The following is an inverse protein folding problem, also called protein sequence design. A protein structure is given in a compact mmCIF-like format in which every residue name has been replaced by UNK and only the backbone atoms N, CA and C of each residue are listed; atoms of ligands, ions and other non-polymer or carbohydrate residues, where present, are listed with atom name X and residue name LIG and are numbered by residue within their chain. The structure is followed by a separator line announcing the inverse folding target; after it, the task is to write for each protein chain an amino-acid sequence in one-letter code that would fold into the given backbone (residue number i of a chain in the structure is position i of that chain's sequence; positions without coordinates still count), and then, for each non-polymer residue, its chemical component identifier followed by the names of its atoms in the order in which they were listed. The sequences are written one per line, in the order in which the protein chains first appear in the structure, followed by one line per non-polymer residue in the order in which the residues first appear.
data_IF_726610783316
#
_entry.id   IF_726610783316
#
_cell.length_a   1.000
_cell.length_b   1.000
_cell.length_c   1.000
_cell.angle_alpha   90.00
_cell.angle_beta   90.00
_cell.angle_gamma   90.00
#
_symmetry.space_group_name_H-M   'P 1'
#
loop_
_entity.id
_entity.type
_entity.pdbx_description
1 polymer ?
#
# COMPACT_ATOMS: atom_id res chain seq x y z
N UNK A 1 12.16 27.30 -10.01
CA UNK A 1 11.59 26.71 -9.18
C UNK A 1 11.21 27.16 -7.80
N UNK A 2 10.07 26.55 -7.62
CA UNK A 2 9.43 26.90 -6.68
C UNK A 2 9.74 25.67 -5.42
N UNK A 3 10.55 26.47 -4.32
CA UNK A 3 10.97 24.93 -3.21
C UNK A 3 9.56 25.22 -2.77
N UNK A 4 9.20 23.81 -2.70
CA UNK A 4 8.14 23.39 -2.40
C UNK A 4 8.80 22.71 -1.03
N UNK A 5 8.90 23.08 0.58
CA UNK A 5 9.66 22.81 1.60
C UNK A 5 8.31 21.31 1.26
N UNK A 6 9.35 20.06 1.33
CA UNK A 6 8.97 18.77 1.53
C UNK A 6 8.90 18.87 2.96
N UNK A 7 8.06 18.26 3.78
CA UNK A 7 7.68 18.67 5.54
C UNK A 7 6.72 17.08 5.91
N UNK A 8 6.97 16.09 6.65
CA UNK A 8 6.11 15.48 7.28
C UNK A 8 5.54 16.50 8.04
N UNK A 9 4.49 17.15 8.24
CA UNK A 9 3.70 17.75 9.04
C UNK A 9 2.65 16.60 9.21
N UNK A 10 2.10 16.63 10.58
CA UNK A 10 1.45 15.82 11.34
C UNK A 10 0.24 16.17 11.52
N UNK A 11 -0.57 14.93 10.21
CA UNK A 11 -1.60 14.84 10.25
C UNK A 11 -2.48 15.26 11.79
N UNK A 12 -4.08 16.06 11.14
CA UNK A 12 -4.57 16.66 12.73
C UNK A 12 -5.36 15.26 12.63
N UNK A 13 -6.18 15.00 14.15
CA UNK A 13 -7.34 14.11 14.09
C UNK A 13 -6.82 13.03 14.80
N UNK A 14 -5.16 12.71 14.93
CA UNK A 14 -4.74 11.44 15.47
C UNK A 14 -4.55 11.27 16.75
N UNK A 15 -4.81 10.27 17.71
CA UNK A 15 -5.26 10.26 19.25
C UNK A 15 -3.27 10.04 19.80
N UNK A 16 -2.68 10.12 18.75
CA UNK A 16 -1.24 9.74 18.69
C UNK A 16 -0.73 10.21 17.96
N UNK A 17 0.43 11.14 18.50
CA UNK A 17 1.62 11.63 17.33
C UNK A 17 2.75 10.82 16.96
N UNK A 18 2.92 9.97 17.48
CA UNK A 18 3.59 9.12 16.89
C UNK A 18 3.14 8.31 15.75
N UNK A 19 2.35 7.55 15.99
CA UNK A 19 1.39 7.02 14.58
C UNK A 19 1.09 8.13 13.42
N UNK A 20 0.77 9.44 14.02
CA UNK A 20 -0.10 10.69 13.21
C UNK A 20 1.94 10.60 12.07
N UNK A 21 2.61 10.69 12.88
CA UNK A 21 4.41 10.93 11.71
C UNK A 21 4.24 9.71 11.23
N UNK A 22 4.11 8.02 11.47
CA UNK A 22 4.19 7.27 10.84
C UNK A 22 3.34 7.42 9.45
N UNK A 23 1.69 7.56 10.21
CA UNK A 23 0.43 8.12 8.50
C UNK A 23 1.16 9.25 7.82
N UNK A 24 1.84 9.96 8.17
CA UNK A 24 2.34 11.33 7.15
C UNK A 24 3.71 10.77 6.27
N UNK A 25 4.60 9.70 6.65
CA UNK A 25 5.55 9.33 6.34
C UNK A 25 4.81 8.27 5.26
N UNK A 26 3.55 7.71 5.50
CA UNK A 26 3.05 6.94 4.66
C UNK A 26 2.33 7.23 3.24
N UNK A 27 1.96 8.54 3.96
CA UNK A 27 1.16 9.31 2.71
C UNK A 27 2.19 10.05 1.54
N UNK A 28 3.50 10.59 2.26
CA UNK A 28 4.66 11.03 1.37
C UNK A 28 5.24 10.17 0.52
N UNK A 29 5.36 8.51 0.77
CA UNK A 29 6.26 7.58 0.57
C UNK A 29 4.92 7.53 -0.67
N UNK A 30 3.68 7.12 -0.78
CA UNK A 30 2.54 7.23 -1.86
C UNK A 30 2.60 8.46 -2.94
N UNK A 31 3.06 9.85 -2.07
CA UNK A 31 3.31 10.66 -2.93
C UNK A 31 4.78 10.80 -3.89
N UNK A 32 5.65 10.29 -3.37
CA UNK A 32 6.83 10.18 -3.85
C UNK A 32 6.85 9.03 -5.72
N UNK A 33 6.21 7.94 -4.96
CA UNK A 33 6.13 6.83 -6.06
C UNK A 33 5.29 7.03 -6.96
N UNK A 34 4.29 8.00 -6.85
CA UNK A 34 3.32 7.96 -7.52
C UNK A 34 4.16 9.30 -8.70
N UNK A 35 4.56 10.10 -8.33
CA UNK A 35 5.52 11.26 -8.90
C UNK A 35 6.47 10.13 -9.91
N UNK A 36 7.20 9.33 -9.28
CA UNK A 36 8.43 9.07 -9.94
C UNK A 36 8.23 7.68 -10.72
N UNK A 37 6.60 7.11 -11.04
CA UNK A 37 5.90 6.52 -12.28
C UNK A 37 5.65 7.52 -12.98
N UNK A 38 4.83 8.21 -13.16
CA UNK A 38 5.04 9.54 -14.10
C UNK A 38 3.58 9.36 -14.44
N UNK A 39 3.84 9.69 -16.26
CA UNK A 39 2.97 8.69 -16.78
C UNK A 39 3.17 7.56 -17.59
N UNK A 40 2.33 6.70 -17.33
CA UNK A 40 2.34 5.16 -17.95
C UNK A 40 0.81 5.28 -18.28
N UNK A 41 1.30 4.37 -19.72
CA UNK A 41 0.31 3.49 -20.53
C UNK A 41 -0.33 2.22 -19.75
N UNK A 42 -1.76 1.51 -19.61
CA UNK A 42 -2.20 0.21 -19.28
C UNK A 42 -1.28 -0.93 -20.06
N UNK A 43 -1.18 -0.97 -21.32
CA UNK A 43 0.11 -1.77 -21.19
C UNK A 43 1.63 -2.08 -21.10
N UNK A 44 2.10 -0.65 -20.96
CA UNK A 44 3.32 -0.98 -20.26
C UNK A 44 3.20 -1.62 -18.65
N UNK A 45 2.28 -1.18 -17.60
CA UNK A 45 1.83 -1.87 -16.61
C UNK A 45 1.63 -2.97 -16.76
N UNK A 46 0.65 -3.21 -17.72
CA UNK A 46 0.70 -5.27 -18.13
C UNK A 46 1.97 -5.77 -18.65
N UNK A 47 2.83 -5.16 -18.85
CA UNK A 47 3.91 -6.06 -19.36
C UNK A 47 4.53 -7.00 -18.05
N UNK A 48 5.09 -7.95 -18.90
CA UNK A 48 5.93 -8.83 -17.59
C UNK A 48 7.05 -9.51 -18.68
N UNK A 49 8.35 -8.93 -18.00
CA UNK A 49 9.63 -9.13 -18.23
C UNK A 49 9.80 -11.11 -18.90
N UNK A 50 9.02 -11.50 -18.10
CA UNK A 50 9.17 -13.24 -18.65
C UNK A 50 7.81 -13.82 -18.76
N UNK A 51 7.55 -15.11 -18.89
CA UNK A 51 6.77 -15.92 -18.80
C UNK A 51 6.13 -16.03 -17.13
N UNK A 52 5.18 -15.79 -16.59
CA UNK A 52 4.44 -16.27 -15.70
C UNK A 52 5.37 -15.18 -14.48
N UNK A 53 6.02 -13.93 -15.57
CA UNK A 53 6.70 -13.12 -14.21
C UNK A 53 5.67 -11.91 -13.95
N UNK A 54 5.48 -11.14 -13.17
CA UNK A 54 4.79 -10.56 -12.37
C UNK A 54 5.11 -8.72 -13.44
N UNK A 55 3.81 -8.26 -13.60
CA UNK A 55 4.21 -6.69 -14.02
C UNK A 55 3.71 -5.87 -12.82
N UNK A 56 3.74 -4.48 -13.35
CA UNK A 56 3.42 -3.16 -12.62
C UNK A 56 1.94 -3.05 -11.96
N UNK A 57 1.69 -3.36 -12.65
CA UNK A 57 -0.54 -3.43 -11.96
C UNK A 57 -0.48 -4.60 -11.12
N UNK A 58 -0.42 -5.67 -11.10
CA UNK A 58 0.15 -6.68 -9.95
C UNK A 58 0.72 -5.80 -8.83
N UNK A 59 1.91 -5.34 -9.02
CA UNK A 59 2.56 -5.18 -7.99
C UNK A 59 1.93 -4.06 -7.10
N UNK A 60 1.26 -3.17 -7.58
CA UNK A 60 0.81 -1.91 -7.53
C UNK A 60 -0.68 -1.75 -6.40
N UNK A 61 -1.16 -2.97 -6.93
CA UNK A 61 -2.39 -3.41 -6.53
C UNK A 61 -2.36 -4.26 -5.27
N UNK A 62 -1.18 -5.34 -5.13
CA UNK A 62 -0.70 -5.67 -3.91
C UNK A 62 -0.12 -4.63 -2.72
N UNK A 63 0.36 -4.00 -3.15
CA UNK A 63 0.55 -2.43 -1.90
C UNK A 63 -0.94 -2.63 -0.80
N UNK A 64 -2.04 -2.05 -2.06
CA UNK A 64 -2.75 -2.20 -1.28
C UNK A 64 -4.08 -3.15 -0.79
N UNK A 65 -3.31 -4.24 -1.17
CA UNK A 65 -4.29 -5.41 -0.59
C UNK A 65 -3.37 -6.00 0.41
N UNK A 66 -1.89 -5.87 0.64
CA UNK A 66 -1.14 -6.01 2.12
C UNK A 66 -2.01 -4.95 3.07
N UNK A 67 -1.41 -3.35 2.93
CA UNK A 67 -2.86 -2.72 3.57
C UNK A 67 -2.98 -2.56 3.94
N UNK A 68 -4.78 -3.32 3.66
CA UNK A 68 -5.81 -3.86 3.87
C UNK A 68 -5.68 -4.72 4.87
N UNK A 69 -5.46 -5.89 4.01
CA UNK A 69 -5.12 -7.19 5.17
C UNK A 69 -4.56 -6.73 6.62
N UNK A 70 -3.12 -5.80 6.80
CA UNK A 70 -2.71 -5.72 7.72
C UNK A 70 -3.08 -4.81 8.56
N UNK A 71 -3.71 -4.14 7.96
CA UNK A 71 -4.31 -2.81 8.94
C UNK A 71 -5.89 -3.36 9.58
N UNK A 72 -6.68 -3.41 8.50
CA UNK A 72 -8.14 -3.64 8.66
C UNK A 72 -8.41 -4.95 9.02
N UNK A 73 -7.86 -6.41 8.16
CA UNK A 73 -8.10 -7.77 8.83
C UNK A 73 -7.28 -7.89 10.42
N UNK A 74 -5.79 -7.75 10.07
CA UNK A 74 -4.92 -8.29 10.98
C UNK A 74 -5.24 -7.03 12.52
N UNK A 75 -4.68 -5.89 11.89
CA UNK A 75 -4.66 -4.55 13.73
C UNK A 75 -6.23 -4.67 13.60
N UNK A 76 -7.23 -4.42 13.15
CA UNK A 76 -8.48 -4.01 13.97
C UNK A 76 -9.49 -4.86 13.46
N UNK A 77 -9.16 -6.17 12.92
CA UNK A 77 -10.15 -7.67 12.97
C UNK A 77 -11.34 -7.45 12.21
N UNK A 78 -11.09 -6.32 11.11
CA UNK A 78 -12.56 -6.38 10.35
C UNK A 78 -12.48 -8.08 9.49
N UNK A 79 -13.73 -7.98 8.50
CA UNK A 79 -13.83 -8.61 7.82
C UNK A 79 -13.18 -8.52 6.52
N UNK A 80 -12.64 -9.58 6.18
CA UNK A 80 -11.98 -9.35 4.82
C UNK A 80 -12.80 -9.55 3.22
N UNK A 81 -13.63 -9.40 3.16
CA UNK A 81 -15.17 -9.90 2.95
C UNK A 81 -14.68 -8.54 1.77
N UNK A 82 -15.02 -7.27 2.03
CA UNK A 82 -14.89 -5.93 1.44
C UNK A 82 -13.73 -5.59 0.77
N UNK A 83 -12.22 -5.74 1.20
CA UNK A 83 -11.29 -6.17 0.91
C UNK A 83 -11.02 -6.87 -0.28
N UNK A 84 -11.63 -8.41 -0.29
CA UNK A 84 -11.34 -9.08 -1.33
C UNK A 84 -12.76 -8.98 -2.60
N UNK A 85 -13.71 -8.16 -2.46
CA UNK A 85 -14.55 -8.01 -3.04
C UNK A 85 -13.31 -6.76 -4.26
N UNK A 86 -13.13 -5.47 -3.43
CA UNK A 86 -11.57 -4.78 -3.97
C UNK A 86 -10.82 -4.93 -4.85
N UNK A 87 -10.36 -6.23 -4.79
CA UNK A 87 -9.07 -7.15 -5.18
C UNK A 87 -9.63 -8.58 -5.64
N UNK A 88 -10.18 -8.54 -6.40
CA UNK A 88 -11.36 -9.96 -6.99
C UNK A 88 -9.85 -10.87 -7.77
N UNK A 89 -8.64 -10.34 -7.88
CA UNK A 89 -7.82 -10.55 -8.58
C UNK A 89 -6.64 -11.74 -7.77
N UNK A 90 -6.39 -11.04 -6.38
CA UNK A 90 -5.96 -11.57 -5.05
C UNK A 90 -7.08 -13.07 -4.95
N UNK A 91 -6.95 -14.19 -5.20
CA UNK A 91 -7.91 -15.10 -5.43
C UNK A 91 -6.79 -16.51 -4.28
N UNK A 92 -7.32 -16.85 -2.94
CA UNK A 92 -7.56 -17.70 -2.25
C UNK A 92 -6.65 -17.00 -0.99
N UNK A 93 -5.78 -17.40 -0.47
CA UNK A 93 -5.03 -17.04 0.57
C UNK A 93 -3.94 -15.71 1.41
N UNK A 94 -4.80 -14.84 1.52
CA UNK A 94 -3.97 -13.52 1.38
C UNK A 94 -2.51 -13.32 2.20
N UNK A 95 -2.67 -14.29 3.22
CA UNK A 95 -1.45 -14.64 3.74
C UNK A 95 -0.03 -15.85 2.86
N UNK A 96 -0.37 -16.37 1.68
CA UNK A 96 0.12 -16.96 0.77
C UNK A 96 1.16 -16.15 0.03
N UNK A 97 2.39 -15.83 0.16
CA UNK A 97 3.06 -15.20 -1.14
C UNK A 97 2.69 -15.84 -2.50
N UNK A 98 2.74 -14.64 -3.59
CA UNK A 98 1.72 -14.79 -4.57
C UNK A 98 1.29 -13.33 -5.16
N UNK A 99 1.18 -12.95 -6.46
CA UNK A 99 1.08 -11.99 -7.14
C UNK A 99 0.00 -12.52 -8.08
N UNK A 100 -1.25 -11.40 -8.50
CA UNK A 100 -2.32 -12.18 -9.37
C UNK A 100 -1.47 -11.72 -10.94
N UNK A 101 -2.04 -12.54 -11.88
CA UNK A 101 -2.04 -11.80 -13.05
C UNK A 101 -2.95 -10.71 -13.65
N UNK A 102 -2.47 -9.72 -13.62
CA UNK A 102 -3.52 -8.35 -14.05
C UNK A 102 -3.01 -8.00 -15.61
N UNK A 103 -4.47 -7.80 -16.33
CA UNK A 103 -4.80 -7.21 -17.57
C UNK A 103 -3.91 -5.86 -17.37
N UNK A 104 -4.35 -5.16 -19.25
CA UNK A 104 -4.50 -3.76 -19.34
C UNK A 104 -5.08 -2.88 -17.80
N UNK A 105 -4.52 -2.42 -16.67
CA UNK A 105 -5.17 -1.12 -16.14
C UNK A 105 -4.78 0.21 -16.36
N UNK A 106 -5.81 1.12 -16.12
CA UNK A 106 -5.09 2.61 -15.70
C UNK A 106 -4.72 3.15 -14.47
N UNK A 107 -3.41 3.73 -13.93
CA UNK A 107 -3.26 4.05 -12.87
C UNK A 107 -4.62 4.75 -12.10
N UNK A 108 -5.13 5.54 -12.65
CA UNK A 108 -6.28 5.89 -11.98
C UNK A 108 -7.26 5.25 -11.50
N UNK A 109 -7.07 4.07 -11.65
CA UNK A 109 -7.93 2.66 -11.66
C UNK A 109 -7.28 1.95 -10.72
N UNK A 110 -5.75 1.78 -10.02
CA UNK A 110 -5.46 1.24 -9.81
C UNK A 110 -5.14 2.23 -8.33
N UNK A 111 -5.12 3.97 -8.32
CA UNK A 111 -4.75 4.09 -7.42
C UNK A 111 -6.01 4.69 -6.61
N UNK A 112 -7.24 4.75 -7.70
CA UNK A 112 -8.51 5.07 -6.95
C UNK A 112 -8.42 3.86 -5.72
N UNK A 113 -8.41 2.79 -6.00
CA UNK A 113 -8.26 1.23 -5.13
C UNK A 113 -7.47 1.50 -4.31
N UNK A 114 -6.55 2.09 -4.53
CA UNK A 114 -5.37 1.93 -3.47
C UNK A 114 -5.89 3.40 -2.32
N UNK A 115 -6.32 5.02 -2.86
CA UNK A 115 -6.50 5.99 -2.10
C UNK A 115 -7.81 5.40 -1.33
N UNK A 116 -8.80 4.61 -1.66
CA UNK A 116 -10.09 3.94 -0.94
C UNK A 116 -9.25 3.30 0.30
N UNK A 117 -8.71 1.94 0.22
CA UNK A 117 -7.76 1.66 1.49
C UNK A 117 -7.17 2.59 1.95
N UNK A 118 -6.50 3.68 2.04
CA UNK A 118 -5.82 4.20 2.20
C UNK A 118 -6.73 5.36 3.04
N UNK A 119 -7.71 5.74 2.93
CA UNK A 119 -8.60 6.81 3.44
C UNK A 119 -9.10 5.81 4.82
N UNK A 120 -9.41 4.52 4.53
CA UNK A 120 -10.23 3.62 5.61
C UNK A 120 -8.57 3.18 6.64
N UNK A 121 -7.61 3.34 6.31
CA UNK A 121 -6.13 3.09 7.11
C UNK A 121 -6.19 3.94 8.08
N UNK A 122 -6.60 5.41 7.65
CA UNK A 122 -5.91 6.71 7.76
C UNK A 122 -7.08 6.90 9.56
N UNK A 123 -8.19 6.50 9.24
CA UNK A 123 -9.40 6.55 9.66
C UNK A 123 -9.26 5.47 11.40
N UNK A 124 -8.92 4.74 10.68
CA UNK A 124 -8.16 4.10 11.54
C UNK A 124 -6.74 4.07 12.42
N UNK A 125 -5.90 4.48 11.63
CA UNK A 125 -4.85 5.01 12.43
C UNK A 125 -4.94 5.95 13.45
N UNK A 126 -6.21 6.80 12.78
CA UNK A 126 -6.08 7.94 14.08
C UNK A 126 -6.91 7.64 14.98
N UNK A 127 -7.70 6.43 15.24
CA UNK A 127 -8.01 5.86 16.70
C UNK A 127 -6.93 5.64 17.78
N UNK A 128 -5.73 5.13 17.43
CA UNK A 128 -5.07 4.36 17.76
C UNK A 128 -4.19 4.96 19.17
N UNK A 129 -4.62 4.69 20.17
CA UNK A 129 -4.10 4.94 21.51
C UNK A 129 -2.80 4.52 22.00
N UNK A 130 -1.46 5.20 22.94
CA UNK A 130 -0.53 4.97 23.17
C UNK A 130 -0.63 3.16 23.99
N UNK A 131 -1.90 2.82 24.55
CA UNK A 131 -1.78 2.11 24.83
C UNK A 131 -2.08 0.21 24.20
N UNK A 132 -2.10 0.87 22.71
CA UNK A 132 -2.45 -0.47 21.81
C UNK A 132 -1.33 -0.37 20.89
N UNK A 133 -0.24 0.66 20.95
CA UNK A 133 0.69 0.74 19.80
C UNK A 133 1.09 -0.39 20.22
N UNK A 134 2.13 -1.43 21.55
CA UNK A 134 2.82 -2.20 21.78
C UNK A 134 1.74 -3.37 21.99
N UNK A 135 0.67 -3.37 22.45
CA UNK A 135 -0.29 -4.90 22.81
C UNK A 135 -0.99 -5.38 21.64
N UNK A 136 -0.80 -6.60 21.56
CA UNK A 136 -1.57 -7.08 20.64
C UNK A 136 -3.02 -7.72 21.22
N UNK A 137 -4.06 -7.52 21.23
CA UNK A 137 -5.34 -8.11 22.11
C UNK A 137 -5.47 -9.15 22.64
N UNK A 138 -5.00 -10.34 21.65
CA UNK A 138 -4.62 -11.39 21.54
C UNK A 138 -3.71 -12.11 21.72
N UNK A 139 -2.61 -11.80 21.36
CA UNK A 139 -1.04 -12.37 21.69
C UNK A 139 -0.73 -13.41 20.67
N UNK A 140 -1.56 -13.70 19.23
CA UNK A 140 -1.81 -14.38 18.42
C UNK A 140 -0.83 -13.65 17.03
N UNK A 141 -0.90 -12.53 16.90
CA UNK A 141 0.52 -11.77 16.29
C UNK A 141 1.29 -11.35 16.75
N UNK A 142 2.55 -11.14 16.17
CA UNK A 142 3.45 -11.13 16.83
C UNK A 142 4.07 -8.84 16.89
N UNK A 143 3.32 -8.81 15.93
CA UNK A 143 3.87 -7.73 15.52
C UNK A 143 2.61 -6.51 15.65
N UNK A 144 4.05 -5.51 16.44
CA UNK A 144 2.93 -4.31 17.10
C UNK A 144 2.63 -3.08 16.00
N UNK A 145 1.06 -2.55 16.30
CA UNK A 145 0.89 -1.93 15.15
C UNK A 145 1.90 -0.67 14.92
N UNK A 146 2.70 0.08 15.66
CA UNK A 146 3.68 1.00 15.63
C UNK A 146 4.53 -0.09 14.32
N UNK A 147 5.22 -1.28 14.43
CA UNK A 147 5.80 -2.34 13.70
C UNK A 147 5.06 -2.49 11.96
N UNK A 148 3.83 -2.65 12.50
CA UNK A 148 3.33 -2.78 11.05
C UNK A 148 2.89 -1.89 10.22
N UNK A 149 3.02 -0.38 11.04
CA UNK A 149 2.39 0.71 9.65
C UNK A 149 4.32 0.81 9.29
N UNK A 150 5.12 1.26 10.08
CA UNK A 150 6.48 1.13 9.74
C UNK A 150 6.82 -0.23 8.67
N UNK A 151 6.53 -1.06 9.02
CA UNK A 151 6.77 -1.82 7.50
C UNK A 151 5.87 -1.67 6.63
N UNK A 152 4.84 -1.31 6.43
CA UNK A 152 3.78 -0.80 4.84
C UNK A 152 4.73 0.21 4.11
N UNK A 153 5.42 1.30 5.26
CA UNK A 153 6.11 2.20 4.58
C UNK A 153 7.58 2.01 3.57
N UNK A 154 8.17 0.81 4.49
CA UNK A 154 9.26 0.41 3.73
C UNK A 154 8.44 -0.75 2.31
N UNK A 155 7.68 -1.20 2.88
CA UNK A 155 6.96 -2.32 2.00
C UNK A 155 6.94 -1.44 0.68
N UNK A 156 5.91 -0.42 0.98
CA UNK A 156 5.95 0.58 -0.34
C UNK A 156 6.89 0.81 -1.13
N UNK A 157 7.81 1.21 -0.50
CA UNK A 157 8.92 1.84 -1.33
C UNK A 157 9.50 0.53 -1.74
N UNK A 158 9.44 -0.44 -1.05
CA UNK A 158 10.64 -1.89 -2.11
C UNK A 158 9.26 -1.90 -3.33
N UNK A 159 8.07 -2.20 -3.30
CA UNK A 159 7.76 -2.53 -4.17
C UNK A 159 6.86 -1.83 -5.38
N UNK A 160 7.05 -0.17 -4.81
CA UNK A 160 6.91 0.49 -5.88
C UNK A 160 8.00 0.82 -6.31
N UNK A 161 9.43 0.60 -6.09
CA UNK A 161 11.02 0.73 -6.84
C UNK A 161 10.78 -0.23 -8.04
N UNK A 162 9.74 -1.15 -7.95
CA UNK A 162 10.13 -2.96 -8.71
C UNK A 162 8.96 -1.97 -9.99
N UNK A 163 7.89 -1.54 -9.49
CA UNK A 163 7.03 -1.19 -10.41
C UNK A 163 7.39 0.08 -11.11
N UNK A 164 8.18 0.77 -10.73
CA UNK A 164 9.27 1.53 -11.72
C UNK A 164 9.87 0.79 -12.72
N UNK A 165 11.02 0.19 -11.79
CA UNK A 165 11.39 -0.57 -12.28
C UNK A 165 11.03 -1.61 -14.06
N UNK A 166 10.19 -2.21 -13.64
CA UNK A 166 9.30 -3.22 -15.02
C UNK A 166 8.53 -1.88 -15.57
N UNK A 167 7.93 -1.07 -15.95
CA UNK A 167 7.44 -0.12 -16.84
C UNK A 167 8.56 0.94 -17.18
N UNK A 168 9.73 0.69 -16.77
CA UNK A 168 11.53 1.33 -17.40
C UNK A 168 11.69 0.07 -18.77
N UNK A 169 11.27 -1.62 -18.21
CA UNK A 169 11.73 -2.61 -18.76
C UNK A 169 10.79 -2.17 -19.74
N UNK A 170 9.56 -2.18 -19.92
CA UNK A 170 8.28 -2.45 -20.96
C UNK A 170 8.93 -1.18 -21.83
N UNK A 171 9.29 0.27 -21.83
CA UNK A 171 9.63 1.09 -22.28
C UNK A 171 10.31 1.19 -23.35
N UNK A 172 11.84 0.07 -22.81
CA UNK A 172 13.13 -0.48 -23.58
C UNK A 172 12.80 -1.25 -24.08
N UNK A 173 11.64 -1.98 -24.64
CA UNK A 173 11.20 -2.97 -25.91
C UNK A 173 10.63 -2.42 -26.70
#
# INVERSE_FOLDING_TARGET
MIMTTVDLSLPTGFSNPEIALLAAALNDGTREVREELGLVTPEELAFAPYPGGHNASAVLLHHAQVEALWIQCDLFRESDVEAKRRFPEFTGDWHKSGWPEVGPMTLKEIYRRSDEIREVTLTHLATLEDSQLLTQPDGQFADTARWVVNHLIGHESYHYGQAVLLVEMARAM
#
